data_IF_040477734398
#
_entry.id   IF_040477734398
#
_cell.length_a   1.000
_cell.length_b   1.000
_cell.length_c   1.000
_cell.angle_alpha   90.00
_cell.angle_beta   90.00
_cell.angle_gamma   90.00
#
_symmetry.space_group_name_H-M   'P 1'
#
loop_
_entity.id
_entity.type
_entity.pdbx_description
1 polymer ?
#
# COMPACT_ATOMS: atom_id res chain seq x y z
N UNK A 1 -48.37 33.70 -59.85
CA UNK A 1 -47.07 33.71 -59.41
C UNK A 1 -46.91 35.04 -58.49
N UNK A 2 -46.57 34.12 -57.34
CA UNK A 2 -44.94 34.45 -56.33
C UNK A 2 -45.36 36.18 -55.64
N UNK A 3 -45.85 36.07 -54.44
CA UNK A 3 -45.62 37.38 -53.52
C UNK A 3 -44.61 37.07 -53.12
N UNK A 4 -43.14 38.10 -53.24
CA UNK A 4 -42.04 38.43 -52.71
C UNK A 4 -42.78 38.29 -50.66
N UNK A 5 -42.31 37.20 -50.12
CA UNK A 5 -42.12 37.47 -48.85
C UNK A 5 -41.04 37.82 -47.69
N UNK A 6 -41.07 39.39 -47.53
CA UNK A 6 -40.29 39.55 -46.04
C UNK A 6 -39.17 38.92 -45.40
N UNK A 7 -37.86 39.26 -45.25
CA UNK A 7 -36.47 38.66 -44.49
C UNK A 7 -37.42 38.76 -42.84
N UNK A 8 -36.86 37.57 -42.45
CA UNK A 8 -36.51 37.69 -40.97
C UNK A 8 -35.28 37.56 -40.44
N UNK A 9 -34.70 38.96 -40.01
CA UNK A 9 -33.44 39.45 -39.12
C UNK A 9 -33.26 37.83 -37.82
N UNK A 10 -32.15 37.51 -38.41
CA UNK A 10 -31.82 36.39 -37.34
C UNK A 10 -30.54 36.81 -36.15
N UNK A 11 -31.50 36.88 -35.23
CA UNK A 11 -30.80 36.64 -33.87
C UNK A 11 -29.81 35.91 -33.69
N UNK A 12 -28.51 36.29 -33.73
CA UNK A 12 -27.55 35.25 -32.81
C UNK A 12 -27.29 35.44 -31.57
N UNK A 13 -27.56 34.66 -30.71
CA UNK A 13 -27.92 34.26 -29.44
C UNK A 13 -26.13 33.54 -29.32
N UNK A 14 -24.92 34.58 -28.86
CA UNK A 14 -23.62 34.14 -28.49
C UNK A 14 -24.31 33.09 -27.02
N UNK A 15 -24.31 31.75 -27.39
CA UNK A 15 -24.06 30.95 -26.34
C UNK A 15 -22.36 30.99 -25.83
N UNK A 16 -22.41 31.36 -24.50
CA UNK A 16 -21.12 31.69 -23.76
C UNK A 16 -21.03 29.70 -23.11
N UNK A 17 -20.12 28.74 -23.76
CA UNK A 17 -20.21 28.00 -23.48
C UNK A 17 -18.84 28.10 -21.85
N UNK A 18 -19.68 27.59 -20.57
CA UNK A 18 -18.84 27.95 -19.37
C UNK A 18 -17.62 26.66 -19.66
N UNK A 19 -16.43 26.73 -19.76
CA UNK A 19 -15.30 25.29 -19.52
C UNK A 19 -15.76 24.92 -17.81
N UNK A 20 -16.89 24.13 -18.01
CA UNK A 20 -16.43 23.51 -16.42
C UNK A 20 -15.44 22.78 -16.42
N UNK A 21 -14.25 23.48 -15.67
CA UNK A 21 -13.03 22.67 -15.55
C UNK A 21 -13.22 21.58 -14.20
N UNK A 22 -13.56 20.13 -15.04
CA UNK A 22 -13.26 18.90 -14.75
C UNK A 22 -12.23 18.77 -13.91
N UNK A 23 -11.69 18.74 -12.35
CA UNK A 23 -10.79 18.60 -11.57
C UNK A 23 -10.57 17.81 -11.77
N UNK A 24 -9.48 17.27 -12.53
CA UNK A 24 -8.95 15.94 -12.67
C UNK A 24 -9.16 14.88 -11.03
N UNK A 25 -10.00 13.83 -11.01
CA UNK A 25 -9.84 13.08 -9.93
C UNK A 25 -8.48 12.71 -9.46
N UNK A 26 -8.36 13.27 -8.31
CA UNK A 26 -7.10 12.91 -7.82
C UNK A 26 -6.74 11.20 -8.27
N UNK A 27 -6.27 10.66 -8.46
CA UNK A 27 -5.45 9.21 -7.94
C UNK A 27 -5.61 9.33 -6.54
N UNK A 28 -6.44 8.55 -5.56
CA UNK A 28 -6.58 9.45 -4.29
C UNK A 28 -5.47 8.79 -3.77
N UNK A 29 -4.22 8.98 -3.69
CA UNK A 29 -3.04 7.98 -2.84
C UNK A 29 -3.46 7.15 -1.68
N UNK A 30 -3.41 5.76 -2.22
CA UNK A 30 -3.86 4.68 -0.71
C UNK A 30 -3.05 5.16 0.12
N UNK A 31 -3.96 5.67 1.68
CA UNK A 31 -3.32 6.43 2.76
C UNK A 31 -2.53 4.78 3.36
N UNK A 32 -1.61 5.51 4.02
CA UNK A 32 -0.71 4.57 4.83
C UNK A 32 -1.14 3.09 5.76
N UNK A 33 -2.34 3.79 6.40
CA UNK A 33 -2.90 2.57 6.71
C UNK A 33 -3.97 1.61 5.44
N UNK A 34 -4.70 1.79 4.22
CA UNK A 34 -5.14 1.57 3.49
C UNK A 34 -3.77 0.61 2.66
N UNK A 35 -3.01 1.03 2.87
CA UNK A 35 -1.51 0.17 2.37
C UNK A 35 -1.29 -1.16 3.36
N UNK A 36 -1.40 -1.10 4.24
CA UNK A 36 -1.25 -2.07 5.55
C UNK A 36 -2.31 -2.57 5.83
N UNK A 37 -3.76 -2.12 5.17
CA UNK A 37 -4.75 -3.25 5.21
C UNK A 37 -5.09 -4.10 4.17
N UNK A 38 -4.16 -3.53 3.18
CA UNK A 38 -4.42 -3.84 1.85
C UNK A 38 -2.88 -5.37 2.18
N UNK A 39 -1.99 -4.90 2.85
CA UNK A 39 -1.10 -6.08 2.59
C UNK A 39 -1.42 -7.34 3.64
N UNK A 40 -2.52 -7.31 4.77
CA UNK A 40 -3.25 -8.22 5.58
C UNK A 40 -3.75 -8.74 4.54
N UNK A 41 -5.03 -8.17 3.69
CA UNK A 41 -6.07 -9.04 2.89
C UNK A 41 -4.95 -9.88 1.81
N UNK A 42 -4.41 -9.47 1.63
CA UNK A 42 -3.54 -10.05 0.82
C UNK A 42 -2.89 -11.92 0.69
N UNK A 43 -2.52 -11.36 2.39
CA UNK A 43 -2.09 -12.58 3.15
C UNK A 43 -3.47 -13.45 3.66
N UNK A 44 -4.31 -13.36 3.81
CA UNK A 44 -5.75 -13.49 4.15
C UNK A 44 -6.10 -14.88 2.66
N UNK A 45 -5.41 -13.95 1.51
CA UNK A 45 -5.83 -14.87 0.11
C UNK A 45 -4.23 -15.46 -0.65
N UNK A 46 -3.32 -15.98 1.00
CA UNK A 46 -2.53 -16.79 0.63
C UNK A 46 -1.75 -15.78 -0.42
N UNK A 47 -1.55 -14.95 -0.48
CA UNK A 47 -0.83 -13.92 -1.28
C UNK A 47 0.53 -13.49 -0.94
N UNK A 48 1.06 -14.14 0.12
CA UNK A 48 1.75 -13.13 0.90
C UNK A 48 3.00 -13.11 0.15
N UNK A 49 3.41 -11.55 0.11
CA UNK A 49 4.83 -11.01 -0.62
C UNK A 49 6.24 -11.39 -0.14
N UNK A 50 6.14 -12.26 0.68
CA UNK A 50 7.62 -12.66 1.18
C UNK A 50 8.51 -13.68 0.95
N UNK A 51 7.25 -14.84 0.82
CA UNK A 51 8.23 -15.75 0.25
C UNK A 51 8.05 -16.40 -1.13
N UNK A 52 7.47 -15.38 -2.39
CA UNK A 52 7.23 -15.73 -3.49
C UNK A 52 8.27 -15.63 -4.68
N UNK A 53 8.39 -16.22 -5.88
CA UNK A 53 9.19 -15.73 -6.72
C UNK A 53 8.66 -15.79 -8.06
N UNK A 54 7.82 -15.10 -8.06
CA UNK A 54 6.41 -15.27 -9.50
C UNK A 54 6.54 -13.85 -9.55
N UNK A 55 6.29 -12.79 -9.62
CA UNK A 55 5.74 -11.37 -9.46
C UNK A 55 6.83 -10.63 -8.26
N UNK A 56 7.80 -9.88 -8.83
CA UNK A 56 8.52 -8.79 -8.44
C UNK A 56 7.68 -7.31 -8.23
N UNK A 57 6.73 -7.53 -8.86
CA UNK A 57 5.79 -6.18 -9.19
C UNK A 57 5.16 -5.98 -7.80
N UNK A 58 4.48 -7.08 -7.10
CA UNK A 58 3.47 -7.22 -6.19
C UNK A 58 4.09 -7.15 -4.88
N UNK A 59 5.83 -7.32 -5.45
CA UNK A 59 6.51 -6.85 -4.17
C UNK A 59 6.84 -5.71 -4.01
N UNK A 60 7.01 -4.84 -5.14
CA UNK A 60 7.49 -3.29 -5.08
C UNK A 60 6.03 -2.28 -5.10
N UNK A 61 4.89 -3.08 -5.36
CA UNK A 61 3.69 -2.65 -4.79
C UNK A 61 3.21 -2.34 -3.28
N UNK A 62 4.09 -2.61 -2.15
CA UNK A 62 3.72 -3.14 -1.02
C UNK A 62 4.94 -2.19 -0.37
N UNK A 63 6.40 -2.40 -0.87
CA UNK A 63 7.92 -2.31 -0.05
C UNK A 63 8.14 -1.29 -0.74
N UNK A 64 9.21 -0.39 0.19
CA UNK A 64 10.15 0.48 -0.44
C UNK A 64 11.03 -0.48 -1.38
N UNK A 65 11.88 0.15 -2.28
CA UNK A 65 12.33 -0.20 -3.78
C UNK A 65 13.80 -1.37 -2.27
N UNK A 66 14.59 -0.68 -1.39
CA UNK A 66 15.32 -1.29 -0.85
C UNK A 66 14.71 -2.20 -0.05
N UNK A 67 13.62 -2.29 0.76
CA UNK A 67 12.88 -3.17 1.49
C UNK A 67 12.28 -4.62 0.46
N UNK A 68 11.77 -3.94 -0.54
CA UNK A 68 11.37 -4.55 -1.97
C UNK A 68 12.67 -5.93 -2.44
N UNK A 69 14.28 -5.20 -2.84
CA UNK A 69 15.11 -5.80 -2.82
C UNK A 69 15.71 -7.07 -1.70
N UNK A 70 15.42 -6.73 -0.98
CA UNK A 70 15.93 -7.62 0.47
C UNK A 70 14.92 -9.00 0.55
N UNK A 71 13.47 -8.72 0.22
CA UNK A 71 12.94 -9.47 0.11
C UNK A 71 12.79 -10.42 -1.09
N UNK A 72 12.43 -9.66 -2.08
CA UNK A 72 13.17 -10.80 -3.11
C UNK A 72 14.35 -11.43 -2.99
N UNK A 73 15.23 -11.13 -2.40
CA UNK A 73 17.00 -11.37 -2.31
C UNK A 73 16.62 -13.00 -1.32
N UNK A 74 16.12 -12.64 -0.67
CA UNK A 74 15.70 -13.39 0.35
C UNK A 74 15.20 -15.03 -0.24
N UNK A 75 13.58 -14.31 -0.75
CA UNK A 75 12.67 -15.82 -1.19
C UNK A 75 13.26 -15.77 -2.53
N UNK A 76 13.90 -15.43 -3.35
CA UNK A 76 15.01 -16.30 -4.34
C UNK A 76 16.47 -17.14 -4.21
N UNK A 77 16.72 -16.84 -3.00
CA UNK A 77 18.17 -17.21 -2.37
C UNK A 77 17.65 -18.61 -1.98
N UNK A 78 16.51 -19.13 -0.97
CA UNK A 78 16.18 -19.92 -0.19
C UNK A 78 15.77 -20.81 -1.13
N UNK A 79 15.16 -20.15 -2.30
CA UNK A 79 14.73 -21.79 -3.04
C UNK A 79 13.94 -22.29 -2.74
N UNK A 80 12.49 -21.72 -2.14
CA UNK A 80 11.47 -22.44 -1.37
C UNK A 80 11.54 -23.37 -0.10
N UNK A 81 12.72 -23.08 0.45
CA UNK A 81 12.80 -23.64 1.77
C UNK A 81 12.80 -22.26 2.64
N UNK A 82 13.49 -22.45 4.06
CA UNK A 82 13.36 -21.38 4.82
C UNK A 82 14.29 -20.55 4.65
N UNK A 83 14.10 -18.97 5.11
CA UNK A 83 14.93 -17.90 4.43
C UNK A 83 15.77 -17.59 5.79
N UNK A 84 16.05 -16.14 5.54
CA UNK A 84 16.54 -15.48 6.72
C UNK A 84 15.57 -15.21 7.91
N UNK A 85 14.01 -15.00 7.24
CA UNK A 85 13.29 -15.47 8.12
C UNK A 85 12.46 -16.57 8.66
N UNK A 86 12.65 -16.73 10.05
CA UNK A 86 11.85 -17.90 10.82
C UNK A 86 10.45 -17.93 11.29
N UNK A 87 10.28 -17.24 10.77
CA UNK A 87 8.63 -16.55 11.01
C UNK A 87 7.81 -15.86 10.05
N UNK A 88 6.38 -15.92 9.86
CA UNK A 88 5.98 -14.81 9.54
C UNK A 88 5.82 -13.57 9.57
N UNK A 89 6.43 -13.00 8.40
CA UNK A 89 6.89 -11.38 9.28
C UNK A 89 5.59 -10.33 9.30
N UNK A 90 4.57 -10.96 9.01
CA UNK A 90 3.25 -9.76 9.48
C UNK A 90 2.47 -10.04 10.77
N UNK A 91 3.52 -11.68 11.13
CA UNK A 91 2.57 -11.49 12.57
C UNK A 91 3.93 -12.26 13.66
N UNK A 92 4.94 -12.25 12.90
CA UNK A 92 6.25 -12.60 14.03
C UNK A 92 5.87 -13.87 14.55
N UNK A 93 5.20 -14.77 13.89
CA UNK A 93 5.32 -16.00 14.08
C UNK A 93 5.28 -16.98 13.08
N UNK A 94 5.35 -18.30 13.85
CA UNK A 94 5.49 -19.36 12.46
C UNK A 94 4.27 -19.65 12.37
N UNK A 95 3.26 -20.33 13.78
CA UNK A 95 2.15 -20.30 13.94
C UNK A 95 1.16 -19.44 14.48
N UNK A 96 -0.04 -19.00 13.97
CA UNK A 96 -0.82 -17.99 14.39
C UNK A 96 -2.36 -17.99 14.99
N UNK A 97 -2.98 -17.30 15.50
CA UNK A 97 -4.67 -17.25 15.86
C UNK A 97 -4.52 -16.00 15.74
N UNK A 98 -5.12 -15.19 15.09
CA UNK A 98 -5.46 -13.78 14.72
C UNK A 98 -6.73 -13.45 15.38
N UNK A 99 -7.04 -12.76 16.11
CA UNK A 99 -7.87 -12.04 16.91
C UNK A 99 -7.87 -10.48 17.57
N UNK A 100 -9.05 -9.95 17.14
CA UNK A 100 -8.96 -8.41 17.49
C UNK A 100 -8.18 -7.54 17.08
N UNK A 101 -7.67 -7.61 15.44
CA UNK A 101 -6.62 -7.01 14.63
C UNK A 101 -7.62 -5.65 14.25
N UNK A 102 -6.30 -4.51 14.84
CA UNK A 102 -7.06 -3.50 14.27
C UNK A 102 -5.23 -2.72 13.98
N UNK A 103 -5.91 -1.49 13.17
CA UNK A 103 -5.01 -0.35 12.71
C UNK A 103 -5.25 0.60 13.16
N UNK A 104 -3.89 1.50 13.78
CA UNK A 104 -3.77 2.87 14.37
C UNK A 104 -2.67 3.50 13.77
N UNK A 105 -2.74 4.80 12.93
CA UNK A 105 -1.31 5.74 12.35
C UNK A 105 -1.29 6.32 13.99
N UNK A 106 0.21 6.14 14.03
CA UNK A 106 0.91 6.58 15.20
C UNK A 106 1.48 7.92 14.86
N UNK A 107 2.23 8.16 13.62
CA UNK A 107 2.46 9.62 13.54
C UNK A 107 2.58 9.57 12.20
N UNK A 108 2.93 10.68 11.65
CA UNK A 108 2.67 11.04 10.09
C UNK A 108 3.26 12.63 9.82
N UNK A 109 4.14 12.72 9.06
CA UNK A 109 4.62 13.65 8.40
C UNK A 109 4.29 13.80 6.83
N UNK A 110 5.10 14.81 6.06
CA UNK A 110 4.32 15.04 4.50
C UNK A 110 5.01 14.21 3.75
N UNK A 111 5.79 13.37 3.82
CA UNK A 111 6.67 11.80 3.55
C UNK A 111 6.91 11.10 4.06
N UNK A 112 6.57 10.82 5.89
CA UNK A 112 6.36 9.89 6.21
C UNK A 112 5.91 9.56 7.37
N UNK A 113 5.03 8.15 7.62
CA UNK A 113 4.35 7.28 8.46
C UNK A 113 4.47 6.55 9.29
N UNK A 114 3.97 6.04 9.93
CA UNK A 114 4.17 4.98 11.61
C UNK A 114 2.54 4.32 11.13
N UNK A 115 1.97 3.45 11.01
CA UNK A 115 1.34 2.35 10.97
C UNK A 115 1.48 1.17 12.12
N UNK A 116 0.50 1.26 13.38
CA UNK A 116 0.34 -0.12 13.70
C UNK A 116 -0.50 -0.86 13.69
N UNK A 117 -0.30 -2.01 13.29
CA UNK A 117 -0.89 -3.12 13.83
C UNK A 117 -0.93 -3.77 15.25
N UNK A 118 -2.35 -3.75 15.71
CA UNK A 118 -2.31 -4.45 17.14
C UNK A 118 -3.86 -5.91 16.61
N UNK A 119 -3.02 -7.07 17.36
CA UNK A 119 -3.67 -7.71 17.48
C UNK A 119 -3.74 -9.20 18.99
N UNK A 120 -4.52 -9.75 18.94
CA UNK A 120 -4.19 -11.25 19.66
C UNK A 120 -3.55 -12.27 18.89
N UNK A 121 -2.26 -12.89 19.20
CA UNK A 121 -2.00 -14.07 18.41
C UNK A 121 -1.96 -14.70 19.77
N UNK A 122 -2.61 -16.20 19.36
CA UNK A 122 -3.04 -17.13 20.82
C UNK A 122 -2.82 -16.89 21.93
N UNK A 123 -3.70 -15.92 22.45
CA UNK A 123 -3.95 -15.16 23.64
C UNK A 123 -2.96 -13.85 24.56
N UNK A 124 -2.16 -13.83 23.15
CA UNK A 124 -0.81 -12.25 23.64
C UNK A 124 -1.31 -11.79 23.05
N UNK A 125 -1.57 -10.10 23.51
CA UNK A 125 -1.50 -8.73 22.50
C UNK A 125 0.08 -8.60 21.67
N UNK A 126 -0.08 -8.41 20.92
CA UNK A 126 1.24 -8.41 19.81
C UNK A 126 0.80 -6.62 19.08
N UNK A 127 1.77 -5.92 18.80
CA UNK A 127 2.05 -4.65 18.06
C UNK A 127 3.06 -4.81 17.17
N UNK A 128 2.79 -5.17 15.51
CA UNK A 128 3.98 -4.24 14.60
C UNK A 128 3.81 -3.20 14.30
N UNK A 129 4.88 -2.34 14.54
CA UNK A 129 5.06 -1.03 13.26
C UNK A 129 5.25 -0.97 12.28
N UNK A 130 4.46 -0.37 11.30
CA UNK A 130 5.15 -0.39 9.90
C UNK A 130 5.45 1.13 10.14
N UNK A 131 6.82 1.27 9.22
CA UNK A 131 7.51 2.36 8.81
C UNK A 131 7.09 2.68 7.29
N UNK A 132 6.56 3.78 7.31
CA UNK A 132 5.90 3.74 5.77
C UNK A 132 6.89 5.59 5.17
N UNK A 133 7.24 5.26 4.05
CA UNK A 133 7.56 6.70 3.14
C UNK A 133 7.10 6.93 1.41
N UNK A 134 6.11 8.19 1.98
CA UNK A 134 5.73 8.76 0.67
C UNK A 134 7.04 8.49 -0.66
N UNK A 135 6.34 7.84 -1.84
CA UNK A 135 7.57 7.70 -2.77
C UNK A 135 6.49 7.96 -4.36
N UNK A 136 7.46 8.68 -5.08
CA UNK A 136 6.75 9.16 -6.13
C UNK A 136 5.60 8.27 -6.72
N UNK A 137 5.09 6.65 -6.71
CA UNK A 137 4.81 6.14 -7.29
C UNK A 137 3.73 5.75 -6.00
N UNK A 138 3.44 6.43 -5.03
CA UNK A 138 2.59 5.64 -3.63
C UNK A 138 3.20 5.88 -2.59
N UNK A 139 2.62 5.68 -1.15
CA UNK A 139 3.01 4.81 -0.12
C UNK A 139 3.35 3.58 -0.47
N UNK A 140 5.00 3.63 0.28
CA UNK A 140 5.49 1.79 0.65
C UNK A 140 5.61 1.76 2.15
N UNK A 141 5.92 0.73 2.19
CA UNK A 141 6.46 -0.08 3.64
C UNK A 141 8.16 -0.01 3.76
N UNK A 142 8.96 0.62 4.80
CA UNK A 142 9.84 1.20 4.55
C UNK A 142 11.08 -0.09 5.83
N UNK A 143 10.15 -0.50 6.55
CA UNK A 143 10.44 -1.29 8.00
C UNK A 143 9.53 -1.78 8.89
N UNK A 144 9.79 -2.92 9.08
CA UNK A 144 8.79 -3.09 10.32
C UNK A 144 9.48 -3.69 11.73
N UNK A 145 8.61 -3.15 12.58
CA UNK A 145 9.28 -3.32 13.67
C UNK A 145 8.54 -4.33 14.56
N UNK A 146 9.32 -5.03 15.56
CA UNK A 146 8.73 -6.05 16.29
C UNK A 146 8.95 -5.53 17.84
N UNK A 147 8.12 -6.51 18.73
CA UNK A 147 8.56 -6.35 20.19
C UNK A 147 9.11 -6.42 20.94
N UNK A 148 10.11 -7.29 20.17
CA UNK A 148 11.27 -7.58 20.75
C UNK A 148 12.54 -6.53 20.22
N UNK A 149 12.13 -5.50 19.73
CA UNK A 149 13.08 -4.72 19.10
C UNK A 149 14.18 -5.30 17.74
N UNK A 150 13.87 -6.12 16.98
CA UNK A 150 14.20 -6.52 15.91
C UNK A 150 13.39 -6.16 14.75
N UNK A 151 13.88 -5.86 13.60
CA UNK A 151 13.25 -5.01 12.46
C UNK A 151 13.44 -5.69 11.06
N UNK A 152 12.76 -5.68 10.61
CA UNK A 152 12.47 -6.20 9.07
C UNK A 152 13.94 -6.52 8.56
N UNK A 153 14.03 -4.78 8.15
CA UNK A 153 15.28 -4.43 7.35
C UNK A 153 16.45 -5.29 8.06
N UNK A 154 16.80 -5.02 9.08
CA UNK A 154 18.03 -5.99 10.11
C UNK A 154 18.34 -7.56 9.40
N UNK A 155 16.64 -8.21 10.01
CA UNK A 155 16.66 -9.57 9.93
C UNK A 155 17.27 -10.08 8.24
N UNK A 156 16.50 -9.16 7.28
CA UNK A 156 17.12 -9.63 5.73
C UNK A 156 18.22 -9.07 5.45
N UNK A 157 18.87 -7.78 6.00
CA UNK A 157 20.27 -8.00 5.85
C UNK A 157 21.50 -8.35 6.45
N UNK A 158 21.10 -9.25 7.46
CA UNK A 158 22.33 -9.78 8.31
C UNK A 158 22.50 -8.89 9.20
N UNK A 159 21.96 -7.55 9.46
CA UNK A 159 23.10 -6.70 10.59
C UNK A 159 21.93 -6.51 11.62
#
# INVERSE_FOLDING_TARGET
>A
MKLNLILPLILIALASQQLTAETPKSIAQSSPESLVSDLYKLDEKKQSPFSQTKDHGLVTKYFSERLAQLIWKDAVKSKGEVGALDADPLYDAQDFDIKKFSLRKSKSEKDSAEVIASFENMGHKTEITFSLVLTKTGWKISDMKYADGRHLVGLLSGK
#
